data_IF_403741318964
#
_entry.id   IF_403741318964
#
_cell.length_a   1.000
_cell.length_b   1.000
_cell.length_c   1.000
_cell.angle_alpha   90.00
_cell.angle_beta   90.00
_cell.angle_gamma   90.00
#
_symmetry.space_group_name_H-M   'P 1'
#
loop_
_entity.id
_entity.type
_entity.pdbx_description
1 polymer ?
#
# COMPACT_ATOMS: atom_id res chain seq x y z
N UNK A 1 15.96 12.93 -21.84
CA UNK A 1 15.50 13.35 -20.47
C UNK A 1 15.32 14.64 -20.67
N UNK A 2 13.67 14.62 -19.76
CA UNK A 2 13.16 16.39 -19.43
C UNK A 2 13.45 16.41 -18.28
N UNK A 3 14.84 17.32 -17.92
CA UNK A 3 15.05 18.03 -16.89
C UNK A 3 14.49 19.34 -16.90
N UNK A 4 12.94 19.43 -16.71
CA UNK A 4 12.35 20.18 -16.35
C UNK A 4 12.43 22.05 -14.99
N UNK A 5 13.14 22.06 -16.09
CA UNK A 5 13.48 23.30 -15.12
C UNK A 5 12.46 24.48 -15.25
N UNK A 6 11.40 24.24 -14.55
CA UNK A 6 10.30 24.98 -14.67
C UNK A 6 9.45 24.73 -13.58
N UNK A 7 8.16 26.34 -13.18
CA UNK A 7 7.48 26.21 -12.15
C UNK A 7 6.59 25.72 -12.07
N UNK A 8 6.77 24.16 -12.80
CA UNK A 8 5.29 23.42 -13.07
C UNK A 8 5.20 22.01 -12.16
N UNK A 9 4.23 21.43 -11.51
CA UNK A 9 4.19 20.23 -11.10
C UNK A 9 4.52 19.38 -11.96
N UNK A 10 5.57 18.74 -12.03
CA UNK A 10 5.84 17.58 -13.12
C UNK A 10 7.12 17.35 -13.20
N UNK A 11 7.87 18.25 -13.06
CA UNK A 11 9.25 17.95 -12.70
C UNK A 11 10.17 17.11 -11.79
N UNK A 12 10.57 16.36 -12.27
CA UNK A 12 11.47 15.62 -11.40
C UNK A 12 12.85 15.56 -11.57
N UNK A 13 13.71 16.28 -10.19
CA UNK A 13 15.34 16.04 -10.12
C UNK A 13 16.02 18.20 -10.42
N UNK A 14 15.00 18.98 -10.43
CA UNK A 14 15.57 20.54 -10.30
C UNK A 14 15.38 20.73 -8.81
N UNK A 15 16.52 21.39 -8.64
CA UNK A 15 17.05 21.84 -7.49
C UNK A 15 16.04 23.07 -6.30
N UNK A 16 15.03 23.71 -7.45
CA UNK A 16 14.97 25.06 -7.43
C UNK A 16 13.04 24.59 -7.74
N UNK A 17 12.56 23.36 -7.45
CA UNK A 17 11.41 22.82 -7.73
C UNK A 17 10.48 23.44 -5.90
N UNK A 18 9.81 24.21 -5.98
CA UNK A 18 8.34 24.60 -4.87
C UNK A 18 7.38 23.10 -5.19
N UNK A 19 8.00 22.09 -5.47
CA UNK A 19 7.20 20.71 -5.35
C UNK A 19 7.52 19.74 -4.16
N UNK A 20 6.77 18.99 -3.68
CA UNK A 20 6.77 17.71 -3.00
C UNK A 20 7.15 16.75 -3.29
N UNK A 21 8.46 17.18 -4.12
CA UNK A 21 9.73 15.73 -4.81
C UNK A 21 10.61 16.03 -5.35
N UNK A 22 11.67 17.56 -4.59
CA UNK A 22 13.03 18.09 -5.00
C UNK A 22 14.00 17.29 -4.08
N UNK A 23 15.40 17.56 -4.46
CA UNK A 23 16.46 17.44 -3.59
C UNK A 23 16.05 17.38 -2.20
N UNK A 24 15.83 18.25 -1.58
CA UNK A 24 15.23 18.54 -0.22
C UNK A 24 13.86 18.52 0.13
N UNK A 25 12.99 18.04 -0.47
CA UNK A 25 11.29 18.36 0.06
C UNK A 25 11.15 17.87 0.66
N UNK A 26 9.90 18.05 1.50
CA UNK A 26 9.40 17.30 2.31
C UNK A 26 8.63 15.91 2.02
N UNK A 27 7.90 15.72 0.75
CA UNK A 27 7.17 14.71 0.41
C UNK A 27 8.09 13.89 -1.43
N UNK A 28 7.66 13.26 -1.45
CA UNK A 28 7.93 12.69 -2.65
C UNK A 28 6.93 12.52 -3.40
N UNK A 29 6.47 12.78 -4.63
CA UNK A 29 5.53 12.64 -5.51
C UNK A 29 5.93 11.27 -6.18
N UNK A 30 5.36 10.62 -6.48
CA UNK A 30 5.59 9.31 -7.47
C UNK A 30 4.92 9.91 -8.59
N UNK A 31 5.40 9.93 -9.37
CA UNK A 31 5.05 10.31 -10.92
C UNK A 31 5.25 9.37 -12.18
N UNK A 32 5.67 8.14 -11.64
CA UNK A 32 5.72 6.80 -12.35
C UNK A 32 7.33 6.94 -12.97
N UNK A 33 8.36 7.55 -12.71
CA UNK A 33 9.65 7.94 -12.90
C UNK A 33 10.50 7.13 -12.39
N UNK A 34 11.32 6.94 -13.48
CA UNK A 34 13.14 6.41 -12.84
C UNK A 34 13.54 6.89 -11.37
N UNK A 35 13.68 6.58 -10.27
CA UNK A 35 14.16 7.00 -8.89
C UNK A 35 15.74 7.31 -9.07
N UNK A 36 16.20 8.37 -9.20
CA UNK A 36 17.36 8.72 -9.24
C UNK A 36 17.42 8.74 -7.51
N UNK A 37 18.13 7.70 -7.02
CA UNK A 37 18.75 8.32 -5.73
C UNK A 37 19.98 9.18 -5.16
N UNK A 38 19.81 9.61 -4.98
CA UNK A 38 21.37 11.04 -4.78
C UNK A 38 22.29 9.80 -3.56
N UNK A 39 23.59 9.94 -3.97
CA UNK A 39 24.87 9.70 -2.83
C UNK A 39 24.82 10.33 -1.85
N UNK A 40 25.24 10.03 -0.50
CA UNK A 40 25.26 11.19 1.14
C UNK A 40 26.17 12.21 0.49
N UNK A 41 27.04 11.28 0.00
CA UNK A 41 27.98 13.32 -0.43
C UNK A 41 26.81 14.18 -1.05
N UNK A 42 26.44 14.08 -2.24
CA UNK A 42 25.77 14.68 -2.38
C UNK A 42 24.51 15.29 -1.96
N UNK A 43 24.11 14.74 -0.97
CA UNK A 43 23.21 15.22 -0.25
C UNK A 43 23.91 16.27 1.63
N UNK A 44 24.89 15.71 1.65
CA UNK A 44 25.69 16.58 2.33
C UNK A 44 26.25 17.90 1.42
N UNK A 45 26.34 18.16 0.42
CA UNK A 45 26.36 19.41 -0.34
C UNK A 45 25.41 20.03 -0.58
N UNK A 46 24.26 19.89 -0.03
CA UNK A 46 23.50 20.83 0.13
C UNK A 46 23.79 21.40 1.69
N UNK A 47 23.28 23.23 1.22
CA UNK A 47 23.36 24.15 2.42
C UNK A 47 22.41 24.02 3.20
N UNK A 48 22.76 24.00 4.48
CA UNK A 48 21.63 24.14 5.56
C UNK A 48 20.52 24.86 5.42
N UNK A 49 20.44 26.10 5.14
CA UNK A 49 19.54 26.78 4.38
C UNK A 49 18.03 25.99 3.94
N UNK A 50 18.42 25.37 2.51
CA UNK A 50 17.40 24.22 2.45
C UNK A 50 17.05 23.29 2.96
N UNK A 51 18.07 22.64 4.23
CA UNK A 51 17.21 22.05 4.76
C UNK A 51 16.30 22.60 6.05
N UNK A 52 16.50 23.65 6.16
CA UNK A 52 15.58 24.61 7.76
C UNK A 52 14.74 25.10 6.01
N UNK A 53 15.00 25.49 5.23
CA UNK A 53 13.41 25.61 4.42
C UNK A 53 12.74 24.50 4.41
N UNK A 54 13.37 23.33 4.19
CA UNK A 54 12.63 22.16 3.90
C UNK A 54 11.52 21.78 5.28
N UNK A 55 12.45 21.75 6.22
CA UNK A 55 11.68 21.50 7.78
C UNK A 55 10.35 22.60 7.74
N UNK A 56 10.66 23.56 7.69
CA UNK A 56 9.59 24.49 8.03
C UNK A 56 8.20 24.52 7.02
N UNK A 57 8.71 24.03 5.67
CA UNK A 57 7.61 23.73 4.76
C UNK A 57 6.92 22.38 5.28
N UNK A 58 7.78 21.24 6.13
CA UNK A 58 7.60 20.06 6.37
C UNK A 58 6.04 20.52 7.79
N UNK A 59 6.85 21.64 8.18
CA UNK A 59 5.67 21.61 9.61
C UNK A 59 4.50 22.29 9.27
N UNK A 60 4.98 23.31 8.41
CA UNK A 60 3.59 24.05 7.58
C UNK A 60 2.44 22.73 7.18
N UNK A 61 2.91 22.47 6.34
CA UNK A 61 2.59 21.16 5.76
C UNK A 61 1.24 19.93 6.61
N UNK A 62 2.28 19.88 7.75
CA UNK A 62 1.74 18.94 8.74
C UNK A 62 0.68 19.45 9.33
N UNK A 63 1.02 21.03 9.92
CA UNK A 63 -0.11 22.24 10.14
C UNK A 63 -1.91 21.89 9.68
N UNK A 64 -1.27 22.01 8.36
CA UNK A 64 -2.38 22.09 7.44
C UNK A 64 -3.00 21.29 7.15
N UNK A 65 -2.84 20.06 7.09
CA UNK A 65 -3.04 18.68 7.33
C UNK A 65 -3.67 18.32 8.19
N UNK A 66 -3.44 18.42 9.51
CA UNK A 66 -4.11 18.58 10.96
C UNK A 66 -5.49 19.21 10.54
N UNK A 67 -5.41 20.66 10.37
CA UNK A 67 -6.54 21.19 9.90
C UNK A 67 -7.72 20.87 9.02
N UNK A 68 -7.19 20.31 8.34
CA UNK A 68 -7.97 19.53 7.24
C UNK A 68 -8.55 18.17 7.90
N UNK A 69 -8.22 17.54 8.91
CA UNK A 69 -8.42 16.51 9.43
C UNK A 69 -9.51 16.99 10.80
N UNK A 70 -9.62 18.11 10.86
CA UNK A 70 -10.46 19.05 12.34
C UNK A 70 -9.47 18.68 13.53
N UNK A 71 -7.93 18.14 13.50
CA UNK A 71 -7.40 18.12 14.79
C UNK A 71 -6.63 19.08 15.22
N UNK A 72 -6.32 18.71 16.37
CA UNK A 72 -5.55 19.32 17.20
C UNK A 72 -3.90 19.00 17.66
N UNK A 73 -2.79 19.47 17.38
CA UNK A 73 -1.57 18.79 17.74
C UNK A 73 -1.66 18.07 19.66
N UNK A 74 -2.74 18.20 20.29
CA UNK A 74 -3.00 17.36 21.50
C UNK A 74 -3.74 16.16 20.61
N UNK A 75 -4.93 16.37 20.15
CA UNK A 75 -5.71 15.12 19.28
C UNK A 75 -4.72 13.91 18.45
N UNK A 76 -3.82 14.50 17.83
CA UNK A 76 -3.16 13.84 17.03
C UNK A 76 -2.21 12.88 18.01
N UNK A 77 -1.74 13.03 19.50
CA UNK A 77 -0.80 12.63 19.96
C UNK A 77 -1.93 11.89 21.06
N UNK A 78 -3.06 11.97 20.78
CA UNK A 78 -3.51 11.08 22.04
C UNK A 78 -3.96 9.80 20.68
N UNK A 79 -4.62 10.32 19.32
CA UNK A 79 -4.63 9.34 18.69
C UNK A 79 -3.78 8.69 18.29
N UNK A 80 -2.61 9.10 18.22
CA UNK A 80 -1.57 8.07 17.91
C UNK A 80 -0.97 6.77 19.19
N UNK A 81 -0.78 7.38 20.25
CA UNK A 81 -0.99 6.65 21.31
C UNK A 81 -2.45 5.13 21.53
N UNK A 82 -3.63 5.94 21.31
CA UNK A 82 -4.79 4.67 21.04
C UNK A 82 -4.41 4.03 20.09
N UNK A 83 -4.20 4.46 19.03
CA UNK A 83 -3.63 4.00 17.82
C UNK A 83 -2.35 2.66 17.96
N UNK A 84 -1.02 2.98 18.49
CA UNK A 84 -0.26 2.30 18.85
C UNK A 84 -0.60 1.13 19.92
N UNK A 85 -1.47 1.22 21.10
CA UNK A 85 -1.66 0.49 22.01
C UNK A 85 -2.98 -0.78 21.41
N UNK A 86 -3.71 -0.45 20.06
CA UNK A 86 -4.01 -1.44 19.31
C UNK A 86 -3.92 -2.00 17.56
N UNK A 87 -2.38 -1.67 17.99
CA UNK A 87 -1.87 -1.60 16.41
C UNK A 87 -1.99 -3.36 15.62
N UNK A 88 -1.18 -3.98 16.82
CA UNK A 88 -1.25 -5.64 16.64
C UNK A 88 -2.49 -6.32 16.44
N UNK A 89 -3.68 -5.82 17.05
CA UNK A 89 -4.92 -6.01 17.04
C UNK A 89 -5.95 -5.38 15.38
N UNK A 90 -5.28 -4.56 14.90
CA UNK A 90 -5.49 -4.49 14.15
C UNK A 90 -4.90 -4.92 12.39
N UNK A 91 -3.62 -5.40 12.75
CA UNK A 91 -2.99 -6.17 12.25
C UNK A 91 -3.23 -7.24 11.97
N UNK A 92 -3.46 -8.17 13.15
CA UNK A 92 -4.38 -9.37 13.41
C UNK A 92 -5.85 -9.57 11.99
N UNK A 93 -6.41 -8.55 12.44
CA UNK A 93 -7.52 -8.26 12.10
C UNK A 93 -7.58 -8.22 10.41
N UNK A 94 -6.82 -7.21 10.35
CA UNK A 94 -5.99 -7.36 8.53
C UNK A 94 -5.77 -8.39 8.09
N UNK A 95 -4.55 -9.30 8.86
CA UNK A 95 -4.38 -10.51 8.10
C UNK A 95 -5.59 -11.59 8.18
N UNK A 96 -6.89 -11.53 9.00
CA UNK A 96 -7.72 -12.37 8.50
C UNK A 96 -8.88 -12.30 7.71
N UNK A 97 -8.68 -11.13 7.17
CA UNK A 97 -9.78 -10.55 6.18
C UNK A 97 -9.14 -10.58 5.14
N UNK A 98 -8.11 -10.43 4.66
CA UNK A 98 -7.03 -10.70 3.85
C UNK A 98 -7.02 -12.14 3.11
N UNK A 99 -7.08 -12.97 4.28
CA UNK A 99 -6.77 -14.44 4.48
C UNK A 99 -8.57 -14.92 3.78
N UNK A 100 -9.51 -14.20 4.09
CA UNK A 100 -10.81 -14.68 3.93
C UNK A 100 -11.16 -13.98 2.08
N UNK A 101 -11.05 -12.77 2.02
CA UNK A 101 -10.73 -12.50 0.54
C UNK A 101 -9.98 -13.60 -0.22
N UNK A 102 -8.61 -14.14 0.17
CA UNK A 102 -8.49 -14.60 -0.97
C UNK A 102 -8.77 -16.36 -0.57
N UNK A 103 -9.72 -16.96 0.34
CA UNK A 103 -10.26 -17.76 0.21
C UNK A 103 -11.97 -17.67 -0.57
N UNK A 104 -12.27 -16.37 -0.88
CA UNK A 104 -13.56 -16.21 -1.48
C UNK A 104 -12.87 -16.21 -2.73
N UNK A 105 -11.62 -16.61 -3.14
CA UNK A 105 -11.22 -16.49 -4.59
C UNK A 105 -10.43 -17.41 -5.07
N UNK A 106 -11.05 -18.62 -4.00
CA UNK A 106 -9.51 -19.66 -4.43
C UNK A 106 -10.82 -20.74 -4.88
N UNK A 107 -10.79 -21.66 -5.70
CA UNK A 107 -11.19 -22.67 -6.55
C UNK A 107 -11.13 -24.04 -5.35
N UNK A 108 -12.24 -24.39 -4.58
CA UNK A 108 -12.77 -25.76 -4.10
C UNK A 108 -13.13 -26.62 -4.72
N UNK A 109 -12.77 -27.81 -4.76
CA UNK A 109 -13.16 -28.98 -5.09
C UNK A 109 -14.97 -29.60 -4.84
N UNK A 110 -15.92 -29.13 -5.56
CA UNK A 110 -17.14 -29.05 -5.33
C UNK A 110 -17.41 -30.90 -5.47
N UNK A 111 -17.89 -31.35 -4.55
CA UNK A 111 -18.28 -32.73 -4.74
C UNK A 111 -19.77 -33.48 -4.95
N UNK A 112 -19.74 -34.74 -5.64
CA UNK A 112 -21.18 -35.01 -5.69
C UNK A 112 -21.66 -34.80 -7.20
N UNK A 113 -20.49 -33.99 -8.25
CA UNK A 113 -20.92 -33.00 -9.57
C UNK A 113 -21.78 -34.87 -10.07
N UNK A 114 -22.33 -34.23 -11.42
CA UNK A 114 -22.42 -35.44 -12.30
C UNK A 114 -21.17 -35.73 -13.17
N UNK A 115 -20.63 -34.54 -13.16
CA UNK A 115 -19.03 -34.57 -14.15
C UNK A 115 -18.23 -34.12 -14.15
N UNK A 116 -17.12 -34.35 -14.39
CA UNK A 116 -15.73 -33.41 -13.71
C UNK A 116 -14.91 -35.04 -13.89
N UNK A 117 -13.86 -34.67 -12.53
CA UNK A 117 -12.66 -35.35 -12.47
C UNK A 117 -13.37 -36.72 -11.54
N UNK A 118 -13.14 -38.28 -11.51
CA UNK A 118 -13.50 -38.75 -10.63
C UNK A 118 -13.05 -38.81 -9.23
N UNK A 119 -14.21 -38.76 -8.04
CA UNK A 119 -13.84 -38.49 -6.77
C UNK A 119 -13.52 -40.10 -6.46
N UNK A 120 -12.12 -40.49 -6.45
CA UNK A 120 -11.58 -41.58 -5.73
C UNK A 120 -12.26 -42.01 -4.40
N UNK A 121 -12.71 -41.61 -4.11
CA UNK A 121 -13.72 -41.86 -2.15
C UNK A 121 -15.09 -42.58 -2.59
N UNK A 122 -15.39 -42.19 -3.93
CA UNK A 122 -16.88 -42.67 -4.48
C UNK A 122 -16.67 -43.83 -6.02
N UNK A 123 -15.82 -44.45 -5.66
CA UNK A 123 -15.56 -45.22 -6.41
C UNK A 123 -16.75 -46.28 -6.31
N UNK A 124 -16.58 -46.87 -5.47
CA UNK A 124 -17.45 -47.81 -4.78
C UNK A 124 -18.78 -47.60 -5.24
N UNK A 125 -19.59 -46.36 -5.36
CA UNK A 125 -20.64 -45.74 -5.42
C UNK A 125 -21.04 -45.81 -7.11
N UNK A 126 -19.79 -45.25 -7.67
CA UNK A 126 -19.87 -45.33 -8.89
C UNK A 126 -19.75 -46.71 -9.70
N UNK A 127 -19.61 -47.56 -8.98
CA UNK A 127 -19.69 -49.15 -9.53
C UNK A 127 -20.94 -49.66 -9.07
N UNK A 128 -21.69 -49.24 -8.64
CA UNK A 128 -22.92 -49.67 -8.08
C UNK A 128 -24.10 -48.44 -9.12
N UNK A 129 -23.61 -47.63 -9.50
CA UNK A 129 -24.30 -47.08 -10.65
C UNK A 129 -24.94 -45.29 -10.28
N UNK A 130 -24.25 -44.93 -9.31
CA UNK A 130 -24.43 -43.37 -8.74
C UNK A 130 -23.69 -42.72 -9.80
N UNK A 131 -24.19 -41.57 -10.17
CA UNK A 131 -24.14 -40.79 -11.30
C UNK A 131 -22.86 -39.20 -10.66
N UNK A 132 -23.47 -39.05 -9.50
CA UNK A 132 -22.95 -37.79 -8.48
C UNK A 132 -21.63 -38.73 -8.00
N UNK A 133 -20.44 -39.08 -8.52
CA UNK A 133 -19.28 -39.35 -8.31
C UNK A 133 -17.86 -38.64 -8.63
N UNK A 134 -18.41 -37.03 -8.92
CA UNK A 134 -17.10 -36.59 -9.62
C UNK A 134 -16.89 -35.27 -8.83
N UNK A 135 -15.73 -34.82 -9.14
CA UNK A 135 -15.29 -33.58 -8.53
C UNK A 135 -14.83 -32.34 -9.94
N UNK A 136 -15.39 -31.19 -9.57
CA UNK A 136 -15.38 -29.93 -10.33
C UNK A 136 -14.57 -28.77 -9.56
N UNK A 137 -13.76 -28.29 -9.86
CA UNK A 137 -13.14 -27.08 -9.97
C UNK A 137 -14.37 -26.17 -9.58
N UNK A 138 -14.57 -25.51 -8.73
CA UNK A 138 -15.86 -24.34 -8.83
C UNK A 138 -15.26 -22.88 -7.79
N UNK A 139 -15.46 -21.85 -8.15
CA UNK A 139 -15.60 -20.73 -7.01
C UNK A 139 -16.56 -21.06 -5.20
#
# INVERSE_FOLDING_TARGET
QHIGEGPWAGGSGGTGNAGLGGRAGPFRQDVGQDLVILTEEQQNEIPDEWHETAKKLADEAYAHRLQDLEMTAFDEKEYAAAREAVAGQIQAMRLVLQSHEAKERERAWLKQQMHGELDDTRIVDGIVGARNVYLRRGE
#
